data_IF_327820875674
#
_entry.id   IF_327820875674
#
_cell.length_a   1.000
_cell.length_b   1.000
_cell.length_c   1.000
_cell.angle_alpha   90.00
_cell.angle_beta   90.00
_cell.angle_gamma   90.00
#
_symmetry.space_group_name_H-M   'P 1'
#
loop_
_entity.id
_entity.type
_entity.pdbx_description
1 polymer ?
#
# COMPACT_ATOMS: atom_id res chain seq x y z
N UNK A 1 72.71 20.38 30.17
CA UNK A 1 71.52 21.06 28.87
C UNK A 1 70.92 20.14 28.50
N UNK A 2 69.44 19.58 29.33
CA UNK A 2 68.63 18.31 29.17
C UNK A 2 67.32 19.02 28.69
N UNK A 3 67.02 19.30 27.57
CA UNK A 3 65.86 19.77 26.45
C UNK A 3 65.18 18.19 26.40
N UNK A 4 63.87 18.40 27.32
CA UNK A 4 62.93 17.15 27.13
C UNK A 4 61.40 17.29 26.05
N UNK A 5 61.26 16.81 24.89
CA UNK A 5 60.82 17.04 24.14
C UNK A 5 59.28 17.13 24.79
N UNK A 6 58.72 18.11 24.39
CA UNK A 6 57.14 18.32 24.71
C UNK A 6 56.26 17.49 23.78
N UNK A 7 55.26 16.58 24.63
CA UNK A 7 54.40 15.60 24.13
C UNK A 7 53.30 16.24 24.66
N UNK A 8 52.88 17.50 23.49
CA UNK A 8 51.56 17.98 24.06
C UNK A 8 50.89 18.14 22.53
N UNK A 9 50.74 17.03 21.51
CA UNK A 9 49.69 17.22 20.00
C UNK A 9 49.11 16.36 20.13
N UNK A 10 48.00 16.65 19.94
CA UNK A 10 46.84 15.32 20.08
C UNK A 10 46.35 14.57 21.10
N UNK A 11 45.30 15.03 21.96
CA UNK A 11 44.59 14.59 23.04
C UNK A 11 42.84 14.91 22.69
N UNK A 12 42.30 15.01 21.40
CA UNK A 12 41.18 14.92 20.92
C UNK A 12 40.46 13.38 20.95
N UNK A 13 39.86 13.34 22.30
CA UNK A 13 39.44 12.21 22.61
C UNK A 13 37.93 11.18 22.06
N UNK A 14 38.49 10.26 21.93
CA UNK A 14 37.06 9.01 21.61
C UNK A 14 35.47 9.59 22.33
N UNK A 15 35.81 10.19 23.56
CA UNK A 15 34.82 10.60 24.20
C UNK A 15 34.19 11.86 23.55
N UNK A 16 34.53 12.48 22.78
CA UNK A 16 33.25 14.00 21.85
C UNK A 16 32.66 13.07 20.90
N UNK A 17 32.87 12.04 20.50
CA UNK A 17 32.45 11.12 19.75
C UNK A 17 30.62 10.98 19.60
N UNK A 18 30.92 10.64 20.94
CA UNK A 18 29.23 9.87 21.36
C UNK A 18 28.38 10.81 21.71
N UNK A 19 28.60 12.49 22.14
CA UNK A 19 28.25 12.95 23.05
C UNK A 19 27.47 13.97 21.70
N UNK A 20 28.08 13.87 20.43
CA UNK A 20 27.54 14.35 19.46
C UNK A 20 26.09 13.35 18.22
N UNK A 21 26.60 12.03 18.76
CA UNK A 21 26.12 11.00 17.90
C UNK A 21 24.43 11.26 18.68
N UNK A 22 24.18 11.14 19.77
CA UNK A 22 22.98 10.91 20.67
C UNK A 22 21.95 12.12 20.41
N UNK A 23 22.56 13.67 20.02
CA UNK A 23 21.42 14.67 20.05
C UNK A 23 21.02 14.79 18.24
N UNK A 24 22.22 13.78 16.97
CA UNK A 24 21.44 13.80 16.24
C UNK A 24 20.11 12.67 15.99
N UNK A 25 20.60 11.98 16.59
CA UNK A 25 19.19 10.60 16.85
C UNK A 25 17.71 10.89 17.18
N UNK A 26 17.78 11.96 18.21
CA UNK A 26 16.30 12.48 18.86
C UNK A 26 15.84 13.24 17.72
N UNK A 27 16.20 13.97 16.72
CA UNK A 27 15.58 14.44 15.39
C UNK A 27 14.96 14.07 14.08
N UNK A 28 15.37 12.31 14.57
CA UNK A 28 14.59 11.73 13.40
C UNK A 28 13.17 11.18 13.54
N UNK A 29 12.69 11.56 14.27
CA UNK A 29 11.43 10.42 14.52
C UNK A 29 9.97 10.91 14.13
N UNK A 30 9.87 12.50 13.58
CA UNK A 30 8.54 12.91 13.63
C UNK A 30 8.48 13.08 11.91
N UNK A 31 9.33 12.72 11.42
CA UNK A 31 8.42 12.69 10.00
C UNK A 31 7.43 11.33 9.30
N UNK A 32 5.80 11.78 9.57
CA UNK A 32 5.20 10.82 9.25
C UNK A 32 5.33 11.19 7.97
N UNK A 33 6.29 10.53 7.07
CA UNK A 33 6.28 11.07 5.35
C UNK A 33 4.62 10.18 5.38
N UNK A 34 3.65 11.29 5.06
CA UNK A 34 2.36 10.78 3.67
C UNK A 34 3.26 10.50 2.51
N UNK A 35 4.08 9.76 2.29
CA UNK A 35 4.88 9.12 1.19
C UNK A 35 3.40 10.01 0.15
N UNK A 36 3.70 10.88 -1.03
CA UNK A 36 3.14 10.99 -2.41
C UNK A 36 2.68 9.25 -2.55
N UNK A 37 1.20 8.68 -2.44
CA UNK A 37 0.98 7.33 -2.67
C UNK A 37 1.86 7.31 -4.65
N UNK A 38 2.40 6.44 -5.21
CA UNK A 38 2.72 6.39 -6.51
C UNK A 38 1.18 5.30 -6.48
N UNK A 39 0.50 5.90 -7.85
CA UNK A 39 -0.09 4.83 -8.25
C UNK A 39 0.30 3.55 -8.42
N UNK A 40 -1.14 2.78 -8.35
CA UNK A 40 -0.40 1.19 -7.63
C UNK A 40 -0.73 0.97 -9.37
N UNK A 41 0.64 0.24 -10.02
CA UNK A 41 0.61 -0.73 -11.24
C UNK A 41 -0.72 -1.60 -11.21
N UNK A 42 -1.83 -1.50 -12.02
CA UNK A 42 -2.60 -2.43 -12.10
C UNK A 42 -2.63 -3.42 -13.47
N UNK A 43 -1.00 -3.17 -14.38
CA UNK A 43 -1.41 -4.07 -15.25
C UNK A 43 -0.91 -5.64 -14.85
N UNK A 44 -0.58 -5.69 -13.17
CA UNK A 44 -0.22 -7.31 -13.52
C UNK A 44 1.29 -7.50 -13.48
N UNK A 45 1.90 -6.67 -14.88
CA UNK A 45 3.40 -6.63 -14.81
C UNK A 45 4.55 -6.87 -13.72
N UNK A 46 4.23 -5.48 -13.14
CA UNK A 46 5.21 -6.04 -11.76
C UNK A 46 4.66 -6.09 -10.60
N UNK A 47 4.30 -7.45 -9.68
CA UNK A 47 3.99 -8.31 -8.84
C UNK A 47 4.37 -7.22 -7.54
N UNK A 48 3.15 -7.19 -6.58
CA UNK A 48 2.77 -6.48 -5.31
C UNK A 48 3.55 -7.03 -4.44
N UNK A 49 4.53 -6.46 -3.86
CA UNK A 49 5.47 -7.11 -2.55
C UNK A 49 4.25 -7.27 -1.76
N UNK A 50 4.41 -8.46 -0.82
CA UNK A 50 3.69 -8.66 0.63
C UNK A 50 4.29 -8.53 1.70
N UNK A 51 3.52 -7.82 2.59
CA UNK A 51 2.51 -7.55 3.17
C UNK A 51 2.11 -6.08 1.88
N UNK A 52 0.77 -6.12 1.44
CA UNK A 52 0.37 -5.54 0.18
C UNK A 52 0.56 -3.86 0.85
N UNK A 53 0.96 -3.09 0.31
CA UNK A 53 1.66 -1.78 1.03
C UNK A 53 0.03 -0.82 1.04
N UNK A 54 -0.86 -0.92 0.34
CA UNK A 54 -2.18 -0.67 0.55
C UNK A 54 -3.14 -0.68 1.33
N UNK A 55 -2.97 -1.57 1.61
CA UNK A 55 -4.12 -2.43 3.24
C UNK A 55 -3.51 -1.97 4.26
N UNK A 56 -3.87 -0.91 4.98
CA UNK A 56 -3.37 -0.41 6.11
C UNK A 56 -4.43 -0.12 6.85
N UNK A 57 -4.37 -0.80 8.52
CA UNK A 57 -4.82 -0.53 9.70
C UNK A 57 -4.85 0.81 10.12
N UNK A 58 -6.27 1.28 10.12
CA UNK A 58 -5.95 2.82 10.84
C UNK A 58 -6.16 2.77 12.43
N UNK A 59 -6.64 1.73 12.96
CA UNK A 59 -6.79 1.37 14.31
C UNK A 59 -6.27 -0.37 14.48
N UNK A 60 -5.49 -0.35 15.68
CA UNK A 60 -5.16 -2.26 16.24
C UNK A 60 -6.18 -3.11 16.09
N UNK A 61 -7.17 -2.66 16.18
CA UNK A 61 -8.36 -3.67 16.37
C UNK A 61 -8.23 -4.15 15.20
N UNK A 62 -7.96 -3.91 13.85
CA UNK A 62 -8.02 -3.95 12.56
C UNK A 62 -6.88 -5.13 12.33
N UNK A 63 -6.07 -4.95 12.58
CA UNK A 63 -4.63 -6.06 12.80
C UNK A 63 -4.35 -7.37 12.62
N UNK A 64 -5.85 -7.76 13.07
CA UNK A 64 -6.44 -9.24 13.21
C UNK A 64 -7.03 -9.58 11.80
N UNK A 65 -7.23 -8.75 11.21
CA UNK A 65 -8.30 -8.58 9.90
C UNK A 65 -7.50 -8.52 8.77
N UNK A 66 -6.09 -8.38 8.94
CA UNK A 66 -5.10 -7.82 7.68
C UNK A 66 -4.78 -9.27 7.01
N UNK A 67 -4.86 -9.61 5.88
CA UNK A 67 -4.00 -11.05 5.30
C UNK A 67 -2.44 -10.28 4.92
N UNK A 68 -1.34 -10.95 5.46
CA UNK A 68 -0.70 -9.83 4.96
C UNK A 68 -0.05 -11.02 3.89
N UNK A 69 -0.51 -11.88 3.12
CA UNK A 69 -0.07 -12.43 1.95
C UNK A 69 -1.07 -12.95 0.75
N UNK A 70 -1.55 -11.65 0.49
CA UNK A 70 -2.47 -11.25 -0.44
C UNK A 70 -2.56 -9.83 -1.21
N UNK A 71 -2.94 -9.86 -2.51
CA UNK A 71 -2.93 -8.38 -3.14
C UNK A 71 -3.96 -7.93 -3.17
N UNK A 72 -4.30 -6.77 -3.29
CA UNK A 72 -5.68 -6.13 -3.87
C UNK A 72 -5.60 -6.32 -5.15
N UNK A 73 -7.03 -7.21 -5.76
CA UNK A 73 -6.90 -7.34 -6.82
C UNK A 73 -7.97 -6.35 -7.86
N UNK A 74 -7.82 -5.87 -8.77
CA UNK A 74 -9.12 -5.21 -9.57
C UNK A 74 -9.52 -6.48 -10.70
N UNK A 75 -10.78 -6.53 -10.68
CA UNK A 75 -11.04 -7.44 -11.20
C UNK A 75 -12.33 -6.88 -12.26
N UNK A 76 -12.29 -5.95 -12.50
CA UNK A 76 -12.84 -5.09 -13.93
C UNK A 76 -12.42 -3.84 -13.84
N UNK A 77 -12.59 -2.93 -14.57
CA UNK A 77 -12.64 -1.32 -14.89
C UNK A 77 -12.62 -1.59 -16.39
N UNK A 78 -13.01 -0.28 -16.65
CA UNK A 78 -13.54 0.25 -18.03
C UNK A 78 -13.04 1.49 -18.18
N UNK A 79 -12.76 2.61 -19.39
CA UNK A 79 -12.73 4.20 -19.64
C UNK A 79 -14.76 4.12 -19.65
N UNK A 80 -14.66 3.19 -19.96
CA UNK A 80 -16.34 3.46 -20.55
C UNK A 80 -17.56 3.29 -19.26
N UNK A 81 -17.05 3.12 -17.87
CA UNK A 81 -17.51 2.91 -16.68
C UNK A 81 -18.10 4.03 -15.81
N UNK A 82 -19.03 3.93 -15.70
CA UNK A 82 -19.24 6.46 -15.20
C UNK A 82 -19.47 5.70 -13.37
N UNK A 83 -20.14 4.75 -13.09
CA UNK A 83 -20.24 4.56 -11.51
C UNK A 83 -20.79 3.40 -11.56
N UNK A 84 -19.22 2.56 -10.96
CA UNK A 84 -19.89 1.09 -9.87
C UNK A 84 -20.27 0.71 -8.94
N UNK A 85 -21.78 0.41 -8.80
CA UNK A 85 -22.36 0.55 -7.47
C UNK A 85 -22.86 -0.60 -6.97
N UNK A 86 -23.55 -0.70 -5.94
CA UNK A 86 -24.80 -2.26 -5.83
C UNK A 86 -23.86 -3.31 -5.35
N UNK A 87 -22.58 -3.68 -5.18
CA UNK A 87 -22.41 -5.39 -5.44
C UNK A 87 -22.75 -5.72 -4.67
N UNK A 88 -22.91 -7.34 -5.49
CA UNK A 88 -23.89 -8.38 -4.69
C UNK A 88 -23.47 -9.73 -5.28
N UNK A 89 -23.01 -10.58 -4.24
CA UNK A 89 -22.35 -11.89 -4.50
C UNK A 89 -23.61 -13.34 -4.39
N UNK A 90 -23.53 -13.56 -5.91
CA UNK A 90 -24.66 -15.46 -5.51
C UNK A 90 -23.44 -16.17 -5.22
N UNK A 91 -23.37 -17.21 -3.90
CA UNK A 91 -22.74 -17.95 -3.84
C UNK A 91 -23.07 -19.60 -4.17
N UNK A 92 -24.32 -19.17 -4.70
CA UNK A 92 -24.61 -20.68 -5.18
C UNK A 92 -24.07 -20.83 -6.87
N UNK A 93 -24.23 -19.65 -7.18
CA UNK A 93 -24.05 -19.25 -8.75
C UNK A 93 -22.45 -19.14 -9.47
N UNK A 94 -21.70 -18.56 -7.85
CA UNK A 94 -20.29 -17.91 -8.12
C UNK A 94 -20.21 -17.28 -8.86
N UNK A 95 -20.87 -15.89 -9.08
CA UNK A 95 -20.94 -14.67 -9.67
C UNK A 95 -20.98 -13.65 -8.70
N UNK A 96 -20.37 -12.60 -9.02
CA UNK A 96 -20.91 -11.32 -8.57
C UNK A 96 -21.17 -10.12 -9.67
N UNK A 97 -22.38 -9.69 -9.19
CA UNK A 97 -22.69 -8.58 -9.84
C UNK A 97 -22.86 -7.08 -9.69
N UNK A 98 -22.77 -6.27 -10.12
CA UNK A 98 -22.90 -4.60 -9.51
C UNK A 98 -23.77 -3.90 -11.14
N UNK A 99 -23.71 -2.88 -10.60
CA UNK A 99 -24.93 -2.05 -11.46
C UNK A 99 -24.21 -0.86 -12.47
N UNK A 100 -23.92 -0.35 -13.26
CA UNK A 100 -23.20 1.22 -13.55
C UNK A 100 -24.68 1.98 -14.16
N UNK A 101 -24.79 2.83 -13.09
CA UNK A 101 -26.41 3.15 -13.10
C UNK A 101 -26.69 4.44 -14.29
N UNK A 102 -25.08 5.21 -14.64
CA UNK A 102 -25.84 6.19 -15.85
C UNK A 102 -25.70 5.67 -16.78
N UNK A 103 -25.21 4.09 -16.98
CA UNK A 103 -25.45 3.53 -18.59
C UNK A 103 -26.15 2.67 -18.66
N UNK A 104 -26.83 2.43 -17.56
CA UNK A 104 -28.20 1.56 -17.22
C UNK A 104 -27.67 0.45 -17.87
N UNK A 105 -26.66 -0.40 -17.19
CA UNK A 105 -26.21 -1.41 -17.31
C UNK A 105 -26.27 -2.43 -15.97
N UNK A 106 -26.29 -3.39 -16.05
CA UNK A 106 -25.86 -4.62 -14.99
C UNK A 106 -24.35 -5.69 -15.48
N UNK A 107 -23.72 -5.46 -14.85
CA UNK A 107 -22.43 -6.32 -15.01
C UNK A 107 -22.73 -7.55 -14.20
N UNK A 108 -21.82 -8.82 -14.79
CA UNK A 108 -21.61 -9.62 -13.94
C UNK A 108 -20.18 -10.18 -14.29
N UNK A 109 -19.69 -10.59 -13.34
CA UNK A 109 -18.11 -11.51 -12.96
C UNK A 109 -18.52 -12.88 -12.46
N UNK A 110 -17.60 -13.79 -13.40
CA UNK A 110 -17.76 -15.47 -12.96
C UNK A 110 -16.28 -15.61 -12.05
N UNK A 111 -16.84 -16.12 -11.51
CA UNK A 111 -15.56 -16.61 -10.23
C UNK A 111 -14.64 -17.83 -11.33
N UNK A 112 -15.03 -18.66 -11.82
CA UNK A 112 -14.45 -19.92 -12.44
C UNK A 112 -13.33 -19.79 -13.29
N UNK A 113 -13.94 -18.13 -14.87
CA UNK A 113 -12.78 -18.03 -15.22
C UNK A 113 -12.57 -16.50 -15.77
N UNK A 114 -13.07 -15.87 -14.44
CA UNK A 114 -12.23 -14.19 -14.29
C UNK A 114 -13.55 -13.36 -15.37
N UNK A 115 -13.89 -14.21 -16.14
CA UNK A 115 -15.05 -13.69 -17.01
C UNK A 115 -16.13 -12.42 -16.61
N UNK A 116 -15.62 -11.26 -17.56
CA UNK A 116 -16.69 -10.32 -17.50
C UNK A 116 -17.94 -10.04 -18.33
N UNK A 117 -19.41 -10.44 -18.33
CA UNK A 117 -20.23 -9.99 -18.93
C UNK A 117 -20.67 -8.32 -18.70
N UNK A 118 -20.40 -7.57 -20.05
CA UNK A 118 -20.88 -6.55 -20.01
C UNK A 118 -22.16 -5.74 -20.38
N UNK A 119 -22.82 -7.14 -20.59
CA UNK A 119 -24.32 -6.17 -20.60
C UNK A 119 -25.32 -7.74 -20.15
N UNK A 120 -24.97 -8.05 -18.37
CA UNK A 120 -25.83 -8.86 -18.23
C UNK A 120 -27.58 -8.73 -18.25
N UNK A 121 -27.91 -7.61 -17.39
CA UNK A 121 -29.20 -6.77 -17.91
C UNK A 121 -29.39 -5.56 -18.23
N UNK A 122 -30.15 -5.23 -18.66
CA UNK A 122 -30.65 -4.02 -19.04
C UNK A 122 -31.90 -3.97 -18.67
N UNK A 123 -32.28 -3.31 -17.56
CA UNK A 123 -33.81 -3.16 -17.04
C UNK A 123 -34.38 -1.32 -17.72
N UNK A 124 -35.11 -1.51 -18.34
CA UNK A 124 -35.71 -0.67 -19.49
C UNK A 124 -36.45 0.23 -18.26
#
# INVERSE_FOLDING_TARGET
MNEKPDSSIFSSGRRNFITGATAAMAAAITTKKTAAETPRDWTGVIPTRYPDPDIVSLDDRFNKLKLGNTPIQRIYHSPDMLWAEGPAWNGVGRYLLWSDIPNDVQHRWLEEDGHVTKQFRYPS
#
